data_IF_225514878983
#
_entry.id   IF_225514878983
#
_cell.length_a   1.000
_cell.length_b   1.000
_cell.length_c   1.000
_cell.angle_alpha   90.00
_cell.angle_beta   90.00
_cell.angle_gamma   90.00
#
_symmetry.space_group_name_H-M   'P 1'
#
loop_
_entity.id
_entity.type
_entity.pdbx_description
1 polymer ?
#
# COMPACT_ATOMS: atom_id res chain seq x y z
N UNK A 1 7.61 -10.88 2.94
CA UNK A 1 7.98 -10.98 3.84
C UNK A 1 8.28 -9.30 4.46
N UNK A 2 8.14 -8.48 5.39
CA UNK A 2 8.22 -7.11 4.95
C UNK A 2 9.43 -6.81 5.20
N UNK A 3 10.51 -5.96 4.59
CA UNK A 3 11.87 -5.47 4.40
C UNK A 3 12.49 -5.13 5.81
N UNK A 4 11.91 -4.60 6.84
CA UNK A 4 12.44 -4.14 7.51
C UNK A 4 12.34 -5.37 9.16
N UNK A 5 11.40 -5.85 9.15
CA UNK A 5 11.42 -7.32 9.71
C UNK A 5 12.40 -8.46 9.90
N UNK A 6 12.78 -8.59 8.21
CA UNK A 6 14.21 -9.56 8.14
C UNK A 6 15.48 -8.22 8.11
N UNK A 7 15.42 -6.90 8.21
CA UNK A 7 17.09 -6.32 8.30
C UNK A 7 17.08 -6.22 9.85
N UNK A 8 15.80 -6.16 10.69
CA UNK A 8 16.43 -5.99 12.25
C UNK A 8 15.52 -6.47 13.07
N UNK A 9 16.10 -6.88 14.27
CA UNK A 9 15.62 -7.80 15.17
C UNK A 9 14.25 -6.86 16.21
N UNK A 10 13.29 -7.06 16.52
CA UNK A 10 12.30 -6.12 17.80
C UNK A 10 12.65 -5.41 18.04
N UNK A 11 14.16 -5.56 18.86
CA UNK A 11 14.84 -4.46 19.60
C UNK A 11 15.48 -3.45 18.56
N UNK A 12 15.28 -3.55 16.96
CA UNK A 12 15.83 -2.62 16.44
C UNK A 12 17.88 -2.75 16.00
N UNK A 13 17.90 -4.19 16.40
CA UNK A 13 19.16 -4.31 16.03
C UNK A 13 19.49 -4.98 14.43
N UNK A 14 21.00 -4.54 13.87
CA UNK A 14 20.94 -5.04 12.70
C UNK A 14 20.86 -6.49 12.82
N UNK A 15 20.14 -7.54 12.49
CA UNK A 15 20.25 -8.97 11.94
C UNK A 15 21.78 -9.41 11.65
N UNK A 16 22.39 -10.58 12.36
CA UNK A 16 23.71 -10.65 11.00
C UNK A 16 23.92 -11.30 10.15
N UNK A 17 22.24 -11.92 9.86
CA UNK A 17 22.22 -12.47 8.58
C UNK A 17 20.57 -11.88 7.75
N UNK A 18 20.99 -11.52 6.47
CA UNK A 18 19.90 -11.55 5.67
C UNK A 18 19.88 -12.43 4.59
N UNK A 19 18.37 -13.31 4.59
CA UNK A 19 18.45 -14.58 3.87
C UNK A 19 17.59 -14.00 2.65
N UNK A 20 17.74 -13.15 2.17
CA UNK A 20 17.65 -12.09 0.79
C UNK A 20 18.73 -11.26 -0.05
N UNK A 21 19.92 -11.57 0.65
CA UNK A 21 21.16 -11.32 0.14
C UNK A 21 22.24 -12.36 -0.10
N UNK A 22 22.97 -12.27 -1.36
CA UNK A 22 23.65 -13.14 -1.41
C UNK A 22 24.88 -13.56 -0.37
N UNK A 23 25.14 -14.82 -0.49
CA UNK A 23 25.68 -15.28 0.81
C UNK A 23 25.14 -15.56 2.30
N UNK A 24 24.17 -14.91 2.48
CA UNK A 24 23.45 -13.72 3.73
C UNK A 24 23.93 -13.04 4.41
N UNK A 25 24.59 -12.45 3.37
CA UNK A 25 25.34 -11.09 3.63
C UNK A 25 24.24 -10.11 4.55
N UNK A 26 24.53 -9.48 5.78
CA UNK A 26 23.50 -8.41 6.36
C UNK A 26 23.60 -6.98 5.87
N UNK A 27 22.93 -6.20 5.32
CA UNK A 27 22.98 -4.94 5.19
C UNK A 27 23.43 -4.18 3.62
N UNK A 28 23.00 -5.64 2.40
CA UNK A 28 23.41 -5.70 1.33
C UNK A 28 22.17 -4.81 0.41
N UNK A 29 21.01 -4.55 1.86
CA UNK A 29 19.86 -4.01 1.47
C UNK A 29 19.36 -2.54 1.85
N UNK A 30 18.77 -1.78 0.93
CA UNK A 30 18.49 -0.29 1.26
C UNK A 30 17.44 -0.29 2.37
N UNK A 31 17.28 0.16 3.27
CA UNK A 31 16.01 0.45 4.13
C UNK A 31 15.15 1.00 3.30
N UNK A 32 13.55 0.32 3.20
CA UNK A 32 12.24 0.20 2.85
C UNK A 32 12.65 0.21 1.37
N UNK A 33 13.11 -1.32 0.57
CA UNK A 33 13.42 -1.92 -0.71
C UNK A 33 12.82 -1.75 -1.48
N UNK A 34 11.02 -1.77 -0.94
CA UNK A 34 10.28 -1.79 -1.85
C UNK A 34 9.76 -0.06 -2.80
N UNK A 35 10.09 0.60 -1.49
CA UNK A 35 10.05 2.22 -1.73
C UNK A 35 11.40 2.74 -2.88
N UNK A 36 12.52 2.52 -2.39
CA UNK A 36 13.45 2.79 -3.20
C UNK A 36 13.91 2.05 -4.57
N UNK A 37 13.63 0.61 -4.70
CA UNK A 37 13.32 0.17 -5.76
C UNK A 37 12.51 0.39 -6.98
N UNK A 38 10.68 0.34 -6.41
CA UNK A 38 10.12 1.50 -6.86
C UNK A 38 10.51 3.17 -7.90
N UNK A 39 11.51 3.74 -6.96
CA UNK A 39 11.56 5.05 -7.37
C UNK A 39 12.52 4.81 -7.88
N UNK A 40 13.25 3.78 -8.29
CA UNK A 40 14.73 3.77 -9.14
C UNK A 40 13.82 3.01 -10.49
N UNK A 41 12.73 2.00 -10.20
CA UNK A 41 12.27 1.67 -11.57
C UNK A 41 11.69 2.75 -12.40
N UNK A 42 10.61 4.19 -11.62
CA UNK A 42 9.71 4.95 -11.97
C UNK A 42 11.11 6.15 -12.66
N UNK A 43 12.18 6.22 -12.39
CA UNK A 43 13.09 6.93 -12.54
C UNK A 43 13.54 6.49 -14.27
N UNK A 44 14.05 5.22 -14.48
CA UNK A 44 14.55 4.40 -15.31
C UNK A 44 13.48 3.87 -16.61
N UNK A 45 12.28 3.93 -15.95
CA UNK A 45 10.98 3.71 -16.56
C UNK A 45 9.96 4.16 -16.23
N UNK A 46 9.99 5.59 -16.55
CA UNK A 46 8.77 6.05 -16.22
C UNK A 46 7.41 5.96 -17.04
N UNK A 47 7.28 5.59 -18.21
CA UNK A 47 5.71 4.64 -18.49
C UNK A 47 5.66 3.70 -18.12
N UNK A 48 6.55 2.89 -17.74
CA UNK A 48 6.05 1.35 -17.38
C UNK A 48 5.48 1.59 -15.77
N UNK A 49 4.43 0.68 -15.75
CA UNK A 49 3.45 0.86 -14.71
C UNK A 49 4.34 0.17 -12.87
N UNK A 50 4.13 0.27 -12.46
CA UNK A 50 4.79 -0.69 -11.11
C UNK A 50 3.62 -0.85 -10.42
N UNK A 51 3.44 -2.18 -10.21
CA UNK A 51 2.17 -2.76 -8.97
C UNK A 51 2.84 -3.40 -7.96
N UNK A 52 2.97 -2.76 -6.76
CA UNK A 52 3.54 -3.64 -5.59
C UNK A 52 2.13 -4.73 -4.99
N UNK A 53 2.30 -5.54 -4.62
CA UNK A 53 2.50 -6.74 -3.59
C UNK A 53 2.89 -7.22 -2.04
N UNK A 54 2.58 -8.19 -2.00
CA UNK A 54 2.96 -8.85 -0.60
C UNK A 54 2.73 -8.01 0.63
N UNK A 55 3.37 -8.64 1.39
CA UNK A 55 2.99 -8.20 2.83
C UNK A 55 3.21 -6.92 3.32
N UNK A 56 4.71 -6.37 2.98
CA UNK A 56 4.82 -5.15 3.35
C UNK A 56 3.77 -4.33 2.84
N UNK A 57 3.83 -4.47 1.33
CA UNK A 57 2.54 -3.46 0.92
C UNK A 57 1.14 -3.57 0.99
N UNK A 58 0.62 -4.83 1.60
CA UNK A 58 -0.66 -4.98 2.45
C UNK A 58 -0.77 -4.30 3.69
N UNK A 59 0.28 -4.19 4.39
CA UNK A 59 -0.04 -3.51 5.38
C UNK A 59 0.46 -1.82 5.44
N UNK A 60 0.95 -1.69 4.42
CA UNK A 60 1.47 -0.02 3.97
C UNK A 60 0.36 0.74 3.36
N UNK A 61 -0.82 -0.59 2.70
CA UNK A 61 -1.47 0.44 1.91
C UNK A 61 -2.54 1.41 2.22
N UNK A 62 -2.50 2.07 3.85
CA UNK A 62 -3.36 3.06 4.04
C UNK A 62 -1.96 3.39 5.06
N UNK A 63 -2.42 4.85 5.77
CA UNK A 63 -1.39 5.30 6.95
C UNK A 63 -1.47 4.61 7.87
N UNK A 64 0.00 4.27 8.05
CA UNK A 64 0.29 3.24 9.10
C UNK A 64 1.17 3.47 10.15
N UNK A 65 1.96 3.40 11.41
CA UNK A 65 2.67 3.41 11.82
C UNK A 65 3.83 2.72 11.68
N UNK A 66 4.93 3.45 11.82
CA UNK A 66 6.06 2.79 11.34
C UNK A 66 6.93 2.50 12.75
N UNK A 67 7.23 1.63 13.22
CA UNK A 67 7.79 0.90 14.30
C UNK A 67 9.32 1.19 14.90
N UNK A 68 10.14 1.40 13.21
CA UNK A 68 11.67 1.51 12.94
C UNK A 68 11.90 3.06 13.16
N UNK A 69 10.78 4.16 12.26
CA UNK A 69 10.96 5.16 12.14
C UNK A 69 10.18 6.18 13.37
N UNK A 70 8.98 5.47 14.71
CA UNK A 70 8.76 5.78 15.48
C UNK A 70 7.58 7.01 15.21
N UNK A 71 7.36 6.73 13.85
CA UNK A 71 6.14 7.64 13.26
C UNK A 71 4.90 7.06 12.29
N UNK A 72 3.64 7.70 12.35
CA UNK A 72 3.23 7.38 10.81
C UNK A 72 3.63 7.48 10.15
N UNK A 73 3.43 6.86 9.25
CA UNK A 73 3.69 7.59 7.73
C UNK A 73 2.63 6.93 6.51
N UNK A 74 2.47 7.39 5.85
CA UNK A 74 1.50 8.01 5.14
C UNK A 74 1.03 6.24 4.04
N UNK A 75 0.55 5.89 3.00
CA UNK A 75 0.32 5.37 2.50
C UNK A 75 1.33 4.78 1.14
N UNK A 76 2.05 3.70 1.37
CA UNK A 76 2.95 3.31 0.45
C UNK A 76 3.22 3.83 -0.91
N UNK A 77 1.89 4.10 -1.79
CA UNK A 77 1.95 4.40 -2.90
C UNK A 77 2.63 5.55 -3.27
N UNK A 78 1.97 6.58 -2.01
CA UNK A 78 2.52 8.08 -2.29
C UNK A 78 3.97 8.07 -1.94
N UNK A 79 5.06 7.55 -0.80
CA UNK A 79 6.21 7.25 -0.57
C UNK A 79 6.70 6.71 -2.07
N UNK A 80 6.11 5.71 -2.55
CA UNK A 80 7.38 4.82 -3.73
C UNK A 80 6.85 5.91 -4.77
N UNK A 81 5.61 5.93 -4.74
CA UNK A 81 5.31 6.66 -6.93
C UNK A 81 5.17 5.37 -7.41
N UNK A 82 4.56 4.05 -6.76
CA UNK A 82 3.78 2.91 -7.17
C UNK A 82 2.41 3.70 -8.15
N UNK A 83 2.18 2.67 -9.25
CA UNK A 83 0.66 2.93 -9.84
C UNK A 83 -0.76 1.95 -9.07
N UNK A 84 -0.33 1.10 -8.33
CA UNK A 84 -1.40 -0.11 -7.54
C UNK A 84 -0.64 -0.60 -6.56
N UNK A 85 -1.78 -1.00 -5.70
CA UNK A 85 -1.01 -2.44 -4.79
C UNK A 85 -2.22 -3.28 -5.47
N UNK A 86 -1.81 -4.75 -5.38
CA UNK A 86 -2.65 -5.75 -5.34
C UNK A 86 -2.20 -6.51 -3.42
N UNK A 87 -3.11 -6.28 -2.73
CA UNK A 87 -2.94 -6.85 -1.73
C UNK A 87 -3.71 -8.21 -1.60
N UNK A 88 -3.24 -8.81 0.08
CA UNK A 88 -3.38 -10.43 0.39
C UNK A 88 -3.10 -11.27 -0.53
N UNK A 89 -4.01 -12.32 -1.19
CA UNK A 89 -3.34 -13.35 -1.71
C UNK A 89 -4.17 -12.56 -3.39
N UNK A 90 -3.24 -11.92 -3.85
CA UNK A 90 -3.47 -11.54 -5.10
C UNK A 90 -3.72 -11.95 -6.73
N UNK A 91 -3.59 -13.83 -6.47
CA UNK A 91 -3.68 -13.98 -7.65
C UNK A 91 -4.27 -13.95 -8.28
N UNK A 92 -6.04 -13.88 -8.28
CA UNK A 92 -6.97 -13.27 -9.29
C UNK A 92 -7.10 -11.82 -9.43
N UNK A 93 -6.82 -10.79 -8.91
CA UNK A 93 -6.27 -9.26 -9.35
C UNK A 93 -5.38 -9.16 -10.11
N UNK A 94 -4.34 -10.18 -9.97
CA UNK A 94 -3.09 -9.98 -10.87
C UNK A 94 -3.30 -9.93 -12.66
N UNK A 95 -4.03 -11.30 -12.00
CA UNK A 95 -4.84 -12.05 -13.77
C UNK A 95 -5.69 -11.08 -14.25
N UNK A 96 -6.61 -10.93 -13.39
CA UNK A 96 -7.52 -9.94 -14.14
C UNK A 96 -6.98 -8.14 -14.36
N UNK A 97 -6.23 -8.32 -13.87
CA UNK A 97 -4.78 -6.25 -13.87
C UNK A 97 -4.35 -6.99 -15.65
N UNK A 98 -3.73 -8.18 -15.55
CA UNK A 98 -3.25 -8.48 -16.76
C UNK A 98 -4.37 -8.17 -18.28
N UNK A 99 -5.24 -9.31 -17.94
CA UNK A 99 -6.34 -9.63 -18.70
C UNK A 99 -6.82 -7.45 -19.41
N UNK A 100 -6.95 -6.79 -18.38
CA UNK A 100 -7.53 -5.33 -18.68
C UNK A 100 -6.55 -4.77 -19.57
N UNK A 101 -5.34 -5.04 -19.22
CA UNK A 101 -4.18 -4.09 -19.91
C UNK A 101 -3.82 -5.07 -21.47
N UNK A 102 -4.44 -6.01 -21.55
CA UNK A 102 -4.08 -6.58 -22.92
C UNK A 102 -5.43 -6.46 -23.58
N UNK A 103 -6.47 -6.14 -22.79
CA UNK A 103 -7.73 -5.40 -23.45
C UNK A 103 -7.68 -3.75 -24.30
N UNK A 104 -6.55 -3.57 -23.76
CA UNK A 104 -6.18 -1.84 -24.00
C UNK A 104 -5.94 -0.65 -22.90
N UNK A 105 -6.95 -1.69 -21.76
CA UNK A 105 -6.93 -0.46 -20.48
C UNK A 105 -5.30 0.00 -19.62
N UNK A 106 -5.11 1.37 -19.65
CA UNK A 106 -4.44 1.60 -18.75
C UNK A 106 -4.27 1.88 -17.54
N UNK A 107 -3.41 1.51 -16.98
CA UNK A 107 -3.10 1.21 -15.56
C UNK A 107 -3.97 2.31 -14.37
N UNK A 108 -3.99 3.25 -15.01
CA UNK A 108 -4.81 4.61 -14.06
C UNK A 108 -5.88 4.41 -14.75
N UNK A 109 -6.87 3.69 -15.14
CA UNK A 109 -7.74 3.55 -15.71
C UNK A 109 -8.61 2.26 -15.19
N UNK A 110 -7.47 1.45 -14.43
CA UNK A 110 -8.26 0.01 -13.81
C UNK A 110 -8.08 0.23 -12.54
N UNK A 111 -9.66 0.64 -12.15
CA UNK A 111 -9.75 0.80 -10.72
C UNK A 111 -10.92 0.03 -9.70
N UNK A 112 -11.33 -0.58 -10.91
CA UNK A 112 -12.67 -1.96 -9.95
C UNK A 112 -12.41 -3.12 -10.27
N UNK A 113 -10.81 -3.38 -10.01
CA UNK A 113 -10.14 -4.87 -9.68
C UNK A 113 -10.75 -5.11 -7.83
N UNK A 114 -11.01 -5.96 -7.72
CA UNK A 114 -11.06 -6.27 -5.81
C UNK A 114 -9.75 -6.29 -5.24
N UNK A 115 -9.19 -6.46 -3.86
CA UNK A 115 -8.25 -6.31 -3.66
C UNK A 115 -7.24 -5.69 -3.80
N UNK A 116 -7.46 -4.51 -4.71
CA UNK A 116 -6.58 -3.70 -4.93
C UNK A 116 -6.40 -2.00 -4.43
N UNK A 117 -5.21 -1.46 -4.46
CA UNK A 117 -5.58 -0.43 -3.81
C UNK A 117 -4.75 1.03 -4.41
N UNK A 118 -5.73 2.04 -5.19
CA UNK A 118 -5.53 3.24 -5.71
C UNK A 118 -5.01 4.53 -5.03
N UNK A 119 -4.32 5.45 -5.90
CA UNK A 119 -4.25 6.74 -5.22
C UNK A 119 -5.12 7.74 -6.48
N UNK A 120 -5.87 8.46 -5.76
CA UNK A 120 -6.89 9.61 -7.37
C UNK A 120 -6.90 10.44 -6.71
N UNK A 121 -7.61 11.85 -7.08
CA UNK A 121 -8.14 12.92 -6.98
C UNK A 121 -9.88 12.58 -6.53
N UNK A 122 -10.27 13.71 -6.15
CA UNK A 122 -11.58 13.51 -5.69
C UNK A 122 -12.74 12.85 -7.24
N UNK A 123 -11.91 13.39 -8.30
CA UNK A 123 -12.76 13.05 -9.48
C UNK A 123 -12.34 11.93 -10.16
N UNK A 124 -11.60 11.39 -9.68
CA UNK A 124 -10.94 10.18 -10.48
C UNK A 124 -11.69 8.59 -9.38
N UNK A 125 -11.63 8.85 -8.23
CA UNK A 125 -12.78 8.02 -7.81
C UNK A 125 -14.07 7.16 -8.53
N UNK A 126 -13.52 5.48 -8.16
CA UNK A 126 -14.18 4.95 -9.46
C UNK A 126 -15.86 4.71 -9.19
N UNK A 127 -16.69 5.16 -10.07
CA UNK A 127 -18.38 5.55 -9.23
C UNK A 127 -18.43 6.60 -8.45
N UNK A 128 -17.20 7.27 -8.26
CA UNK A 128 -17.81 8.27 -6.98
C UNK A 128 -17.47 7.93 -5.99
N UNK A 129 -17.70 8.55 -4.75
CA UNK A 129 -18.16 8.27 -3.28
C UNK A 129 -19.42 7.71 -3.43
N UNK A 130 -19.52 6.66 -2.95
CA UNK A 130 -20.58 5.68 -2.81
C UNK A 130 -21.10 5.52 -1.11
N UNK A 131 -22.62 5.27 -1.55
CA UNK A 131 -23.28 5.23 0.06
C UNK A 131 -22.82 4.72 1.79
N UNK A 132 -22.10 3.37 0.78
CA UNK A 132 -21.55 2.33 1.47
C UNK A 132 -19.99 2.36 1.48
N UNK A 133 -19.49 3.42 1.12
CA UNK A 133 -18.44 3.70 1.22
C UNK A 133 -17.64 4.01 2.40
N UNK A 134 -16.42 3.70 3.19
CA UNK A 134 -16.23 3.75 4.30
C UNK A 134 -14.95 4.83 4.65
N UNK A 135 -15.31 6.19 4.41
CA UNK A 135 -14.34 6.94 4.92
C UNK A 135 -13.85 7.28 6.32
N UNK A 136 -12.38 7.36 6.17
CA UNK A 136 -11.83 6.97 7.60
C UNK A 136 -11.10 8.27 7.50
N UNK A 137 -10.45 8.45 9.37
CA UNK A 137 -9.60 9.54 9.38
C UNK A 137 -8.62 9.93 8.47
N UNK A 138 -8.57 11.03 8.01
CA UNK A 138 -7.57 11.52 6.51
C UNK A 138 -5.75 11.19 7.23
N UNK A 139 -4.81 10.95 6.16
CA UNK A 139 -3.00 11.41 7.19
C UNK A 139 -3.00 12.25 8.22
N UNK A 140 -3.92 13.48 7.81
CA UNK A 140 -3.75 14.73 8.58
C UNK A 140 -3.89 14.74 10.05
N UNK A 141 -5.20 14.21 9.62
CA UNK A 141 -5.91 14.20 11.23
C UNK A 141 -5.16 12.66 12.05
N UNK A 142 -5.09 11.55 11.35
CA UNK A 142 -4.13 10.75 12.43
C UNK A 142 -2.66 11.55 12.63
N UNK A 143 -2.04 11.98 12.15
CA UNK A 143 -0.58 12.91 12.61
C UNK A 143 -0.59 13.89 13.87
N UNK A 144 -2.32 14.69 13.75
CA UNK A 144 -2.80 15.30 14.78
C UNK A 144 -3.19 14.76 16.18
N UNK A 145 -3.88 13.56 15.66
CA UNK A 145 -4.15 12.95 16.65
C UNK A 145 -4.35 11.29 16.95
N UNK A 146 -3.32 10.83 17.67
CA UNK A 146 -3.54 9.40 18.21
C UNK A 146 -5.12 8.77 17.97
N UNK A 147 -5.93 9.08 18.71
CA UNK A 147 -7.17 8.31 18.72
C UNK A 147 -7.66 8.35 17.08
N UNK A 148 -7.64 9.22 16.67
CA UNK A 148 -8.08 8.85 14.80
C UNK A 148 -7.17 8.25 14.32
N UNK A 149 -5.86 7.93 14.64
CA UNK A 149 -5.29 6.90 14.01
C UNK A 149 -5.55 5.15 14.57
N UNK A 150 -5.70 5.80 15.96
CA UNK A 150 -6.43 3.94 16.46
C UNK A 150 -7.96 3.90 16.08
N UNK A 151 -9.26 4.22 15.73
CA UNK A 151 -10.19 4.83 14.66
C UNK A 151 -10.26 4.08 13.96
N UNK A 152 -8.76 4.59 12.88
CA UNK A 152 -8.70 3.68 11.61
C UNK A 152 -8.47 2.52 11.91
N UNK A 153 -8.05 2.33 13.12
CA UNK A 153 -7.30 0.69 12.98
C UNK A 153 -8.39 0.09 13.23
N UNK A 154 -8.95 0.34 13.81
CA UNK A 154 -10.02 -0.66 14.13
C UNK A 154 -11.07 -0.93 13.41
N UNK A 155 -11.15 0.61 12.71
CA UNK A 155 -12.35 0.12 10.88
C UNK A 155 -11.58 -0.39 10.00
N UNK A 156 -10.45 -0.74 10.15
CA UNK A 156 -9.48 -1.41 9.14
C UNK A 156 -9.73 -3.08 9.35
N UNK A 157 -9.62 -3.53 10.90
CA UNK A 157 -9.36 -4.59 11.06
C UNK A 157 -11.15 -5.48 11.52
N UNK A 158 -11.89 -4.29 11.51
CA UNK A 158 -13.46 -5.02 11.31
C UNK A 158 -13.48 -5.52 9.96
N UNK A 159 -13.08 -4.34 8.42
CA UNK A 159 -13.37 -4.59 7.45
C UNK A 159 -12.73 -5.73 6.94
N UNK A 160 -11.33 -6.26 7.24
CA UNK A 160 -10.08 -7.27 6.96
C UNK A 160 -10.95 -8.33 7.07
N UNK A 161 -11.82 -8.15 8.11
CA UNK A 161 -12.48 -9.83 8.71
C UNK A 161 -14.14 -9.97 8.50
N UNK A 162 -14.43 -8.89 7.47
CA UNK A 162 -15.86 -9.82 6.91
C UNK A 162 -15.29 -9.96 5.39
N UNK A 163 -16.77 -10.97 5.21
CA UNK A 163 -17.14 -11.91 3.79
C UNK A 163 -17.23 -10.68 2.83
N UNK A 164 -18.29 -9.93 3.33
CA UNK A 164 -18.85 -9.10 2.26
C UNK A 164 -18.01 -7.44 2.80
N UNK A 165 -16.19 -7.12 2.56
CA UNK A 165 -16.04 -6.15 3.04
C UNK A 165 -16.55 -4.89 2.48
N UNK A 166 -16.33 -3.38 3.08
CA UNK A 166 -16.70 -2.12 2.09
C UNK A 166 -15.77 -1.72 1.67
N UNK A 167 -15.52 -0.82 0.75
CA UNK A 167 -14.69 0.23 0.06
C UNK A 167 -14.29 1.09 0.92
N UNK A 168 -12.69 1.06 1.41
CA UNK A 168 -12.30 2.15 2.46
C UNK A 168 -11.49 3.34 1.59
N UNK A 169 -12.21 4.31 1.80
CA UNK A 169 -11.25 5.73 1.52
C UNK A 169 -10.77 6.39 2.51
N UNK A 170 -9.09 7.10 2.40
CA UNK A 170 -8.53 7.48 3.09
C UNK A 170 -8.37 8.97 2.40
N UNK A 171 -8.32 10.16 3.25
CA UNK A 171 -7.48 11.09 2.65
C UNK A 171 -5.99 11.36 2.96
N UNK A 172 -5.09 11.95 1.66
CA UNK A 172 -3.84 12.37 1.88
C UNK A 172 -4.00 13.48 1.13
N UNK A 173 -3.43 14.79 1.75
CA UNK A 173 -3.45 15.65 1.39
C UNK A 173 -4.80 16.50 0.35
N UNK A 174 -4.15 16.66 -0.78
CA UNK A 174 -5.71 16.53 -1.89
C UNK A 174 -5.47 15.39 -2.57
N UNK A 175 -5.16 14.24 -2.89
CA UNK A 175 -5.51 13.02 -2.99
C UNK A 175 -6.45 11.95 -1.93
N UNK A 176 -6.85 10.99 -2.22
CA UNK A 176 -7.56 9.58 -1.75
C UNK A 176 -6.52 8.50 -2.32
N UNK A 177 -6.48 7.78 -0.91
CA UNK A 177 -6.19 6.21 -0.97
C UNK A 177 -7.34 5.71 -1.36
N UNK A 178 -7.80 4.61 -2.37
CA UNK A 178 -8.86 3.84 -2.42
C UNK A 178 -8.97 2.23 -2.51
N UNK A 179 -9.01 1.56 -1.08
CA UNK A 179 -8.87 0.38 -1.10
C UNK A 179 -10.17 -0.48 -1.25
N UNK A 180 -10.03 -1.63 -2.47
CA UNK A 180 -11.25 -2.14 -2.66
C UNK A 180 -11.34 -2.96 -1.83
N UNK A 181 -12.28 -3.72 -1.54
CA UNK A 181 -12.71 -5.16 -1.02
C UNK A 181 -12.22 -6.27 -1.75
N UNK A 182 -11.86 -7.49 -0.72
CA UNK A 182 -11.91 -8.77 -1.98
C UNK A 182 -13.21 -9.03 -2.45
#
# INVERSE_FOLDING_TARGET
MDSMVNKYTANKRLRSEDAYSPDGRHDCRPEYPTIVYTKILKELYPDTPVVLGGIEASMRRLTHYDYWKDKLMPCILKDSGADLIIYGMGEKAIIELCNKMLEGFGIKDIKDIPQTVYMTDAAGIDGGFKDNDIKIHSHEECLQNKKAQAENFKVIEEESNKIHAQRIIQGIGKEFVVVNPP
#
